data_IF_692575343290
#
_entry.id   IF_692575343290
#
_cell.length_a   1.000
_cell.length_b   1.000
_cell.length_c   1.000
_cell.angle_alpha   90.00
_cell.angle_beta   90.00
_cell.angle_gamma   90.00
#
_symmetry.space_group_name_H-M   'P 1'
#
loop_
_entity.id
_entity.type
_entity.pdbx_description
1 polymer ?
#
# COMPACT_ATOMS: atom_id res chain seq x y z
N UNK A 1 20.18 -2.57 26.17
CA UNK A 1 20.70 -1.55 25.87
C UNK A 1 21.60 -1.22 25.11
N UNK A 2 21.32 -1.43 24.11
CA UNK A 2 22.49 -1.33 22.60
C UNK A 2 23.22 -0.43 22.58
N UNK A 3 24.24 -0.32 22.92
CA UNK A 3 24.97 1.44 22.34
C UNK A 3 25.43 1.20 20.63
N UNK A 4 24.65 1.55 20.24
CA UNK A 4 25.56 1.43 18.61
C UNK A 4 26.97 2.32 18.58
N UNK A 5 27.85 1.52 18.37
CA UNK A 5 29.18 2.36 18.08
C UNK A 5 29.59 2.90 16.37
N UNK A 6 30.46 3.76 16.21
CA UNK A 6 30.65 4.48 14.84
C UNK A 6 31.28 3.16 14.36
N UNK A 7 31.35 3.06 13.01
CA UNK A 7 32.10 1.81 12.36
C UNK A 7 33.56 2.99 11.52
N UNK A 8 34.48 3.13 12.31
CA UNK A 8 35.84 3.22 11.78
C UNK A 8 36.33 2.43 10.73
N UNK A 9 35.99 2.45 9.33
CA UNK A 9 36.77 2.25 7.90
C UNK A 9 38.40 2.76 8.39
N UNK A 10 38.87 2.54 8.85
CA UNK A 10 40.52 2.31 8.87
C UNK A 10 41.21 1.22 9.25
N UNK A 11 41.18 0.94 7.37
CA UNK A 11 42.53 -1.03 7.04
C UNK A 11 41.61 -1.60 7.10
N UNK A 12 41.38 -1.86 5.46
CA UNK A 12 41.98 -2.86 5.06
C UNK A 12 42.37 -2.57 3.30
N UNK A 13 44.20 -2.94 3.42
CA UNK A 13 45.01 -2.74 2.42
C UNK A 13 45.02 -3.85 2.15
N UNK A 14 45.39 -4.24 0.60
CA UNK A 14 45.96 -5.31 0.04
C UNK A 14 45.11 -5.58 -1.57
N UNK A 15 45.93 -4.46 -2.30
CA UNK A 15 46.72 -5.27 -3.51
C UNK A 15 45.96 -5.79 -4.71
N UNK A 16 45.87 -4.33 -5.96
CA UNK A 16 46.13 -4.61 -8.07
C UNK A 16 45.61 -5.65 -8.22
N UNK A 17 45.18 -4.92 -9.55
CA UNK A 17 45.52 -3.73 -10.97
C UNK A 17 44.77 -2.79 -11.35
N UNK A 18 45.07 -1.66 -11.15
CA UNK A 18 45.65 -0.92 -12.79
C UNK A 18 44.28 -0.38 -13.27
N UNK A 19 43.28 -0.14 -12.74
CA UNK A 19 41.56 0.66 -13.11
C UNK A 19 42.03 1.87 -12.73
N UNK A 20 42.00 2.79 -13.52
CA UNK A 20 42.22 4.51 -13.30
C UNK A 20 40.71 4.75 -12.39
N UNK A 21 41.44 4.80 -10.92
CA UNK A 21 39.98 5.39 -9.94
C UNK A 21 39.76 6.80 -9.83
N UNK A 22 40.45 7.57 -10.90
CA UNK A 22 39.65 8.96 -11.13
C UNK A 22 38.67 8.94 -12.60
N UNK A 23 38.36 7.27 -13.36
CA UNK A 23 37.39 6.98 -14.11
C UNK A 23 35.98 6.40 -13.57
N UNK A 24 36.37 5.34 -12.04
CA UNK A 24 35.49 5.03 -11.18
C UNK A 24 34.45 6.45 -10.70
N UNK A 25 35.53 7.83 -9.90
CA UNK A 25 35.31 8.53 -9.80
C UNK A 25 34.23 9.49 -10.61
N UNK A 26 34.75 9.34 -11.68
CA UNK A 26 34.29 10.28 -12.88
C UNK A 26 32.52 9.63 -13.06
N UNK A 27 32.75 8.27 -13.31
CA UNK A 27 31.17 7.58 -13.54
C UNK A 27 30.30 7.66 -12.28
N UNK A 28 31.11 7.71 -10.57
CA UNK A 28 30.23 7.71 -9.66
C UNK A 28 30.28 8.87 -9.44
N UNK A 29 30.84 10.25 -9.97
CA UNK A 29 30.90 11.65 -10.05
C UNK A 29 30.22 12.30 -11.31
N UNK A 30 29.33 11.54 -11.76
CA UNK A 30 28.04 11.89 -12.70
C UNK A 30 26.86 11.54 -12.37
N UNK A 31 25.98 12.40 -11.85
CA UNK A 31 24.67 12.42 -11.43
C UNK A 31 24.17 11.74 -10.22
N UNK A 32 25.11 12.33 -8.93
CA UNK A 32 24.78 12.26 -7.49
C UNK A 32 23.54 13.37 -7.27
N UNK A 33 22.54 13.53 -8.18
CA UNK A 33 21.55 14.36 -7.95
C UNK A 33 20.00 13.32 -7.46
N UNK A 34 20.51 12.28 -6.86
CA UNK A 34 19.82 11.29 -5.97
C UNK A 34 19.15 12.47 -4.91
N UNK A 35 17.84 12.78 -5.26
CA UNK A 35 17.16 13.71 -4.17
C UNK A 35 16.83 12.51 -2.76
N UNK A 36 16.81 12.89 -1.40
CA UNK A 36 16.31 12.72 -0.18
C UNK A 36 15.78 11.48 -0.43
N UNK A 37 16.09 10.57 0.06
CA UNK A 37 15.45 9.02 -1.04
C UNK A 37 14.39 8.73 0.13
N UNK A 38 13.13 7.73 -0.01
CA UNK A 38 12.44 7.39 0.24
C UNK A 38 12.50 6.49 1.18
N UNK A 39 12.12 5.97 2.54
CA UNK A 39 11.55 4.75 3.31
C UNK A 39 10.52 3.93 3.00
N UNK A 40 10.52 2.76 2.73
CA UNK A 40 9.96 1.80 2.77
C UNK A 40 9.94 0.97 4.19
N UNK A 41 9.36 0.76 5.17
CA UNK A 41 9.57 -0.51 6.29
C UNK A 41 8.55 -1.10 5.90
N UNK A 42 8.48 -2.73 5.83
CA UNK A 42 8.02 -3.91 5.10
C UNK A 42 7.84 -4.53 6.16
N UNK A 43 6.98 -5.25 7.00
CA UNK A 43 7.03 -6.33 7.99
C UNK A 43 6.01 -7.13 7.49
N UNK A 44 5.53 -8.69 8.06
CA UNK A 44 4.53 -9.75 8.50
C UNK A 44 3.21 -8.90 8.71
N UNK A 45 2.84 -8.63 9.65
CA UNK A 45 2.26 -8.34 10.82
C UNK A 45 2.02 -7.09 10.94
N UNK A 46 0.76 -6.53 11.25
CA UNK A 46 0.18 -5.30 11.38
C UNK A 46 0.71 -4.41 13.05
N UNK A 47 1.02 -5.84 14.06
CA UNK A 47 1.59 -5.46 15.45
C UNK A 47 3.08 -5.04 15.24
N UNK A 48 4.22 -5.79 14.00
CA UNK A 48 4.86 -5.86 13.89
C UNK A 48 5.26 -4.29 13.58
N UNK A 49 4.42 -4.06 12.90
CA UNK A 49 4.53 -2.34 11.94
C UNK A 49 4.15 -1.35 13.34
N UNK A 50 2.54 -1.21 14.12
CA UNK A 50 2.79 -0.59 15.12
C UNK A 50 3.76 -0.66 16.46
N UNK A 51 4.50 -1.95 16.45
CA UNK A 51 5.53 -1.81 17.12
C UNK A 51 6.83 -0.87 16.87
N UNK A 52 7.23 -1.31 15.68
CA UNK A 52 8.41 -0.33 14.91
C UNK A 52 8.16 1.00 14.92
N UNK A 53 6.43 1.36 14.68
CA UNK A 53 6.63 3.18 14.58
C UNK A 53 6.39 3.72 16.09
N UNK A 54 5.84 2.76 17.07
CA UNK A 54 6.14 3.29 18.35
C UNK A 54 7.50 3.05 18.56
N UNK A 55 8.59 2.51 18.23
CA UNK A 55 9.90 2.65 19.08
C UNK A 55 10.59 4.11 18.00
N UNK A 56 9.95 4.23 16.88
CA UNK A 56 10.52 5.06 16.00
C UNK A 56 10.34 6.33 16.45
N UNK A 57 9.05 6.56 17.44
CA UNK A 57 8.19 7.44 18.51
C UNK A 57 9.46 7.76 19.55
N UNK A 58 10.51 7.09 19.91
CA UNK A 58 11.21 7.19 21.42
C UNK A 58 12.07 7.77 20.62
N UNK A 59 12.77 7.67 19.01
CA UNK A 59 13.86 8.22 18.65
C UNK A 59 14.01 9.93 18.51
N UNK A 60 15.38 10.45 17.85
CA UNK A 60 15.37 11.71 17.39
C UNK A 60 14.43 11.86 16.07
N UNK A 61 13.88 10.71 15.44
CA UNK A 61 13.20 11.14 14.25
C UNK A 61 11.53 10.94 14.77
N UNK A 62 10.96 11.44 15.85
CA UNK A 62 10.06 11.60 16.21
C UNK A 62 8.74 11.97 15.27
N UNK A 63 9.84 13.29 14.70
CA UNK A 63 8.94 14.44 14.02
C UNK A 63 9.14 14.29 12.68
N UNK A 64 9.61 12.97 12.01
CA UNK A 64 9.64 12.57 10.60
C UNK A 64 7.89 12.16 10.10
N UNK A 65 7.94 12.40 8.79
CA UNK A 65 6.49 12.05 8.27
C UNK A 65 6.55 10.78 7.72
N UNK A 66 5.21 10.01 8.96
CA UNK A 66 5.27 8.28 8.82
C UNK A 66 3.84 8.29 8.36
N UNK A 67 3.39 7.33 7.27
CA UNK A 67 2.12 6.79 6.99
C UNK A 67 2.18 5.23 7.20
N UNK A 68 1.55 4.64 7.43
CA UNK A 68 1.11 3.34 7.70
C UNK A 68 0.37 2.83 6.65
N UNK A 69 0.08 1.96 5.40
CA UNK A 69 -0.65 1.21 4.53
C UNK A 69 -1.40 0.04 5.42
N UNK A 70 -2.80 0.04 5.14
CA UNK A 70 -3.44 -1.35 5.46
C UNK A 70 -4.48 -1.62 4.70
N UNK A 71 -5.25 -3.29 4.87
CA UNK A 71 -6.45 -3.48 4.11
C UNK A 71 -7.96 -2.55 4.82
N UNK A 72 -8.64 -2.73 3.85
CA UNK A 72 -9.76 -2.25 4.17
C UNK A 72 -10.37 -2.63 5.62
N UNK A 73 -10.12 -4.02 5.89
CA UNK A 73 -10.54 -4.80 6.77
C UNK A 73 -10.30 -4.19 8.40
N UNK A 74 -8.55 -3.24 8.37
CA UNK A 74 -8.53 -2.53 9.52
C UNK A 74 -8.55 -1.37 9.62
N UNK A 75 -8.50 -0.28 7.97
CA UNK A 75 -8.40 1.29 8.15
C UNK A 75 -10.09 1.52 7.55
N UNK A 76 -11.01 0.69 7.43
CA UNK A 76 -12.52 0.78 6.67
C UNK A 76 -13.40 1.05 8.09
N UNK A 77 -14.02 2.67 7.77
CA UNK A 77 -14.91 2.81 9.09
C UNK A 77 -16.36 2.90 8.85
N UNK A 78 -16.60 2.66 7.32
CA UNK A 78 -18.14 2.65 6.40
C UNK A 78 -19.01 1.34 7.61
N UNK A 79 -19.77 1.58 8.10
CA UNK A 79 -21.02 0.65 9.07
C UNK A 79 -20.83 -0.25 7.97
N UNK A 80 -21.84 -0.58 7.14
CA UNK A 80 -22.05 -1.26 5.73
C UNK A 80 -20.77 -2.06 5.31
N UNK A 81 -19.74 -1.91 4.91
CA UNK A 81 -18.81 -2.72 4.45
C UNK A 81 -18.23 -3.15 5.63
N UNK A 82 -17.85 -2.82 6.71
CA UNK A 82 -17.66 -2.95 8.13
C UNK A 82 -18.15 -4.24 9.04
N UNK A 83 -19.12 -4.48 8.57
CA UNK A 83 -20.21 -5.65 8.93
C UNK A 83 -20.64 -7.15 7.41
N UNK A 84 -19.57 -6.60 6.42
CA UNK A 84 -19.36 -7.69 5.61
C UNK A 84 -18.47 -8.88 6.20
N UNK A 85 -18.74 -10.20 5.97
CA UNK A 85 -16.96 -11.29 6.31
C UNK A 85 -16.68 -11.62 5.09
N UNK A 86 -15.45 -10.80 5.71
CA UNK A 86 -14.22 -11.41 5.18
C UNK A 86 -13.65 -10.46 4.12
N UNK A 87 -12.16 -10.20 4.00
CA UNK A 87 -11.35 -8.95 3.29
C UNK A 87 -11.97 -8.43 1.63
N UNK A 88 -12.32 -9.95 0.91
CA UNK A 88 -12.65 -9.85 -0.23
C UNK A 88 -14.32 -9.19 -0.46
N UNK A 89 -14.90 -9.44 0.18
CA UNK A 89 -16.42 -9.06 0.32
C UNK A 89 -16.59 -7.34 0.89
N UNK A 90 -16.04 -7.21 1.22
CA UNK A 90 -15.45 -5.74 2.06
C UNK A 90 -15.14 -4.60 0.78
N UNK A 91 -13.70 -5.16 0.41
CA UNK A 91 -13.60 -5.00 -0.71
C UNK A 91 -14.13 -4.75 -2.48
N UNK A 92 -15.04 -5.83 -2.42
CA UNK A 92 -16.08 -5.57 -3.57
C UNK A 92 -17.08 -5.16 -3.32
N UNK A 93 -17.41 -4.45 -2.06
CA UNK A 93 -18.73 -3.15 -1.53
C UNK A 93 -17.58 -2.15 -1.68
N UNK A 94 -17.13 -1.74 -0.77
CA UNK A 94 -16.11 -0.98 -1.23
C UNK A 94 -15.82 -0.13 -2.53
N UNK A 95 -15.72 -1.02 -2.95
CA UNK A 95 -15.12 -0.51 -4.95
C UNK A 95 -16.74 -0.17 -5.10
N UNK A 96 -17.77 -0.95 -5.12
CA UNK A 96 -18.95 -0.61 -5.50
C UNK A 96 -19.67 0.83 -4.71
N UNK A 97 -19.18 1.26 -3.76
CA UNK A 97 -19.96 2.34 -3.14
C UNK A 97 -19.10 3.73 -3.30
N UNK A 98 -17.54 3.23 -3.69
CA UNK A 98 -16.69 4.15 -4.34
C UNK A 98 -16.95 4.71 -5.84
N UNK A 99 -17.46 3.75 -6.68
CA UNK A 99 -18.33 3.88 -8.19
C UNK A 99 -18.96 4.64 -8.31
N UNK A 100 -20.35 4.33 -7.44
CA UNK A 100 -21.67 4.68 -7.16
C UNK A 100 -21.76 6.03 -6.68
N UNK A 101 -20.45 6.59 -6.08
CA UNK A 101 -20.33 7.69 -4.98
C UNK A 101 -21.36 7.46 -4.00
N UNK A 102 -21.52 6.54 -3.31
CA UNK A 102 -22.36 6.31 -2.03
C UNK A 102 -21.23 6.63 -1.09
N UNK A 103 -20.16 6.38 -1.39
CA UNK A 103 -19.30 6.29 0.38
C UNK A 103 -18.95 7.75 0.41
N UNK A 104 -19.85 8.24 1.43
CA UNK A 104 -19.73 9.73 2.03
C UNK A 104 -18.07 10.13 2.59
N UNK A 105 -17.38 8.94 3.41
CA UNK A 105 -16.21 8.79 3.62
C UNK A 105 -15.35 9.40 2.98
N UNK A 106 -15.08 8.44 1.25
CA UNK A 106 -14.01 8.59 0.33
C UNK A 106 -13.88 10.20 -0.31
N UNK A 107 -15.70 10.51 -0.50
CA UNK A 107 -15.99 11.29 -1.60
C UNK A 107 -15.57 12.68 -0.46
N UNK A 108 -14.93 12.85 0.98
CA UNK A 108 -14.72 13.65 1.86
C UNK A 108 -12.94 13.84 2.00
N UNK A 109 -11.99 12.41 1.06
CA UNK A 109 -10.36 12.70 1.25
C UNK A 109 -9.53 14.05 0.90
N UNK A 110 -10.46 14.17 -0.47
CA UNK A 110 -10.01 15.01 -1.71
C UNK A 110 -10.10 16.84 -0.82
N UNK A 111 -11.08 17.04 -0.27
CA UNK A 111 -11.34 17.84 0.07
C UNK A 111 -10.77 18.24 1.86
N UNK A 112 -10.39 17.11 2.75
CA UNK A 112 -10.32 17.09 3.94
C UNK A 112 -8.21 16.13 3.81
N UNK A 113 -7.74 16.19 2.64
CA UNK A 113 -6.85 15.56 2.96
C UNK A 113 -5.21 16.16 3.65
N UNK A 114 -5.40 17.77 3.47
CA UNK A 114 -4.82 18.80 3.32
C UNK A 114 -5.02 19.26 5.53
N UNK A 115 -5.71 18.86 5.85
CA UNK A 115 -6.01 18.91 7.44
C UNK A 115 -4.98 18.39 8.42
N UNK A 116 -4.37 19.63 9.22
CA UNK A 116 -3.18 19.53 10.13
C UNK A 116 -2.93 18.00 10.64
N UNK A 117 -4.57 17.46 11.23
CA UNK A 117 -4.11 16.32 11.84
C UNK A 117 -3.70 15.32 10.88
N UNK A 118 -3.89 15.03 9.68
CA UNK A 118 -3.42 14.11 9.03
C UNK A 118 -1.62 14.35 8.58
N UNK A 119 -1.90 15.86 7.72
CA UNK A 119 -0.22 16.49 7.53
C UNK A 119 0.58 16.55 8.66
N UNK A 120 0.46 16.94 10.07
CA UNK A 120 0.86 17.02 10.92
C UNK A 120 2.29 16.52 10.84
N UNK A 121 3.48 16.71 11.50
CA UNK A 121 4.70 15.84 11.12
C UNK A 121 4.65 14.59 13.14
N UNK A 122 3.77 13.84 12.81
CA UNK A 122 3.08 12.93 13.34
C UNK A 122 3.47 11.62 13.40
N UNK A 123 4.29 10.64 13.66
CA UNK A 123 4.10 9.15 13.60
C UNK A 123 2.43 8.50 13.85
N UNK A 124 1.67 8.47 13.07
CA UNK A 124 0.15 7.99 13.05
C UNK A 124 0.58 6.45 12.33
N UNK A 125 0.07 5.67 14.02
CA UNK A 125 -0.14 4.26 13.45
C UNK A 125 -1.75 3.93 12.89
N UNK A 126 -2.11 2.60 12.66
CA UNK A 126 -3.36 2.31 12.20
C UNK A 126 -4.67 3.27 13.09
N UNK A 127 -4.80 2.86 14.21
CA UNK A 127 -5.42 3.33 15.83
C UNK A 127 -5.85 4.91 15.44
N UNK A 128 -4.52 5.32 15.27
CA UNK A 128 -4.35 7.12 15.31
C UNK A 128 -5.36 7.25 14.10
N UNK A 129 -5.34 7.23 13.06
CA UNK A 129 -5.60 7.42 11.31
C UNK A 129 -6.90 6.72 11.53
N UNK A 130 -7.55 5.72 12.18
CA UNK A 130 -8.57 5.76 12.44
C UNK A 130 -9.30 6.38 13.29
N UNK A 131 -8.81 6.83 14.41
CA UNK A 131 -9.42 7.54 15.12
C UNK A 131 -9.77 8.80 14.23
N UNK A 132 -8.59 9.56 13.81
CA UNK A 132 -8.37 10.96 13.03
C UNK A 132 -9.58 11.04 11.94
N UNK A 133 -9.70 9.51 11.16
CA UNK A 133 -10.89 9.75 10.24
C UNK A 133 -12.19 9.54 10.68
N UNK A 134 -12.33 9.01 11.84
CA UNK A 134 -13.80 9.50 12.87
C UNK A 134 -14.27 10.30 12.84
N UNK A 135 -12.97 10.82 13.76
CA UNK A 135 -13.47 12.55 13.89
C UNK A 135 -13.23 13.51 13.05
N UNK A 136 -12.79 13.29 11.83
CA UNK A 136 -12.96 14.17 10.29
C UNK A 136 -13.91 13.58 9.39
N UNK A 137 -14.44 12.77 9.97
CA UNK A 137 -15.25 11.98 8.96
C UNK A 137 -15.08 11.84 7.79
N UNK A 138 -13.64 11.38 7.51
CA UNK A 138 -12.94 10.89 5.99
C UNK A 138 -12.62 9.34 5.80
N UNK A 139 -12.00 9.16 5.01
CA UNK A 139 -12.24 7.47 5.03
C UNK A 139 -10.12 7.30 5.28
N UNK A 140 -9.87 6.75 6.45
CA UNK A 140 -8.61 6.52 6.47
C UNK A 140 -7.72 5.84 5.78
N UNK A 141 -8.57 4.66 4.93
CA UNK A 141 -7.91 3.81 3.80
C UNK A 141 -7.73 4.37 2.95
N UNK A 142 -8.31 5.46 2.07
CA UNK A 142 -7.58 6.52 0.97
C UNK A 142 -7.58 7.43 1.44
N UNK A 143 -7.19 8.02 2.42
CA UNK A 143 -6.36 9.18 3.24
C UNK A 143 -5.20 8.47 3.03
N UNK A 144 -4.75 7.48 3.50
CA UNK A 144 -3.03 6.83 3.60
C UNK A 144 -2.48 6.92 2.57
N UNK A 145 -2.93 6.56 1.66
CA UNK A 145 -2.87 6.75 0.04
C UNK A 145 -2.27 7.59 -0.38
N UNK A 146 -3.02 9.10 0.04
CA UNK A 146 -2.56 10.50 -0.62
C UNK A 146 -2.04 10.91 0.15
N UNK A 147 -1.29 10.62 1.73
CA UNK A 147 0.15 11.10 2.81
C UNK A 147 1.12 10.56 2.06
N UNK A 148 1.36 9.26 1.33
CA UNK A 148 2.18 8.66 0.84
C UNK A 148 3.38 9.38 0.05
N UNK A 149 2.60 9.92 -1.15
CA UNK A 149 3.91 10.92 -1.60
C UNK A 149 4.63 11.93 -1.23
N UNK A 150 4.24 12.49 0.21
CA UNK A 150 4.96 13.47 1.18
C UNK A 150 5.36 12.75 2.62
N UNK A 151 5.21 11.29 2.54
CA UNK A 151 6.30 11.08 3.75
C UNK A 151 7.49 10.22 3.38
N UNK A 152 7.97 10.70 5.16
CA UNK A 152 9.75 10.32 4.73
C UNK A 152 9.71 8.67 4.66
N UNK A 153 8.71 7.88 5.47
CA UNK A 153 8.98 6.89 5.81
C UNK A 153 7.46 6.22 5.41
N UNK A 154 7.51 5.19 4.57
CA UNK A 154 6.05 4.32 4.71
C UNK A 154 6.04 3.02 5.12
N UNK A 155 5.17 2.66 5.92
CA UNK A 155 4.99 1.44 6.52
C UNK A 155 3.95 0.66 6.02
N UNK A 156 4.37 -1.07 5.50
CA UNK A 156 3.07 -1.07 4.83
C UNK A 156 3.34 -2.68 4.99
N UNK A 157 2.61 -3.91 4.67
CA UNK A 157 2.79 -5.30 5.17
C UNK A 157 3.13 -5.90 3.80
N UNK A 158 4.39 -6.93 3.90
CA UNK A 158 5.10 -7.54 2.72
C UNK A 158 4.48 -7.73 1.37
N UNK A 159 3.30 -8.20 1.34
CA UNK A 159 2.51 -8.88 -0.04
C UNK A 159 1.84 -7.21 -0.32
N UNK A 160 2.07 -6.22 -0.18
CA UNK A 160 2.19 -4.80 -0.81
C UNK A 160 3.39 -4.30 -1.76
N UNK A 161 4.32 -5.17 -1.62
CA UNK A 161 5.34 -5.02 -2.24
C UNK A 161 6.04 -5.62 -3.03
N UNK A 162 5.46 -7.30 -2.69
CA UNK A 162 6.14 -7.89 -3.18
C UNK A 162 4.90 -9.02 -4.30
N UNK A 163 4.16 -8.76 -4.29
CA UNK A 163 3.00 -8.94 -5.27
C UNK A 163 2.34 -8.08 -6.07
N UNK A 164 2.93 -8.30 -7.53
CA UNK A 164 3.01 -6.90 -7.99
C UNK A 164 1.59 -6.48 -8.69
N UNK A 165 0.11 -7.33 -8.44
CA UNK A 165 -0.73 -6.46 -8.28
C UNK A 165 -0.85 -5.99 -7.38
N UNK A 166 -0.97 -6.24 -5.73
CA UNK A 166 -1.08 -5.14 -5.17
C UNK A 166 0.20 -4.06 -4.89
N UNK A 167 1.04 -4.60 -5.78
CA UNK A 167 1.90 -3.22 -5.57
C UNK A 167 1.05 -1.94 -6.88
N UNK A 168 0.84 -2.43 -7.89
CA UNK A 168 0.09 -1.60 -8.76
C UNK A 168 -0.66 -1.25 -7.88
N UNK A 169 -2.08 -1.83 -7.55
CA UNK A 169 -2.77 -1.07 -7.11
C UNK A 169 -2.73 -0.26 -5.87
N UNK A 170 -1.42 -0.45 -5.07
CA UNK A 170 -1.73 0.61 -4.45
C UNK A 170 -0.27 2.16 -4.78
N UNK A 171 0.12 1.80 -6.16
CA UNK A 171 0.89 2.56 -6.40
C UNK A 171 2.09 3.28 -5.97
N UNK A 172 2.78 1.85 -5.59
CA UNK A 172 4.13 2.05 -4.71
C UNK A 172 5.44 1.93 -5.91
N UNK A 173 6.09 3.44 -5.65
CA UNK A 173 7.26 3.90 -6.63
C UNK A 173 8.55 3.33 -5.83
N UNK A 174 9.24 2.17 -6.31
CA UNK A 174 10.60 2.21 -6.04
C UNK A 174 11.67 2.89 -6.26
N UNK A 175 11.88 3.97 -7.00
CA UNK A 175 12.51 4.45 -7.26
C UNK A 175 13.29 6.10 -6.39
N UNK A 176 13.98 6.05 -6.28
CA UNK A 176 14.42 6.74 -5.03
C UNK A 176 14.56 6.52 -3.57
N UNK A 177 14.52 4.98 -3.36
CA UNK A 177 13.58 4.42 -2.36
C UNK A 177 14.54 3.17 -1.46
N UNK A 178 14.54 3.36 -0.55
CA UNK A 178 15.79 2.36 0.79
C UNK A 178 14.17 1.41 1.04
N UNK A 179 14.46 0.56 0.96
CA UNK A 179 13.69 -0.78 1.44
C UNK A 179 13.85 -1.69 2.31
N UNK A 180 13.70 -1.49 3.63
CA UNK A 180 13.52 -2.04 4.79
C UNK A 180 12.66 -3.90 5.02
N UNK A 181 13.23 -4.58 4.84
CA UNK A 181 12.41 -5.83 5.11
C UNK A 181 12.89 -6.39 6.35
N UNK A 182 11.84 -6.32 7.03
CA UNK A 182 12.06 -6.55 8.61
C UNK A 182 11.11 -7.98 8.73
N UNK A 183 12.09 -9.57 9.44
CA UNK A 183 11.84 -10.59 9.55
C UNK A 183 11.46 -10.99 7.99
N UNK A 184 12.88 -10.74 7.21
CA UNK A 184 12.64 -11.27 5.99
C UNK A 184 12.81 -13.01 5.60
N UNK A 185 13.06 -13.62 6.81
CA UNK A 185 13.07 -15.33 6.62
C UNK A 185 11.67 -15.57 6.06
N UNK A 186 10.51 -15.27 5.91
CA UNK A 186 9.35 -15.75 5.50
C UNK A 186 9.33 -15.17 3.81
N UNK A 187 10.30 -14.22 3.53
CA UNK A 187 9.77 -13.44 1.97
C UNK A 187 9.50 -14.67 1.28
N UNK A 188 10.36 -15.80 0.70
CA UNK A 188 9.99 -17.07 -0.01
C UNK A 188 8.77 -17.81 -0.08
N UNK A 189 8.36 -17.85 1.24
CA UNK A 189 6.97 -18.53 0.95
C UNK A 189 5.64 -17.45 0.57
N UNK A 190 5.88 -16.09 1.00
CA UNK A 190 5.16 -15.10 0.86
C UNK A 190 5.35 -14.57 -0.90
N UNK A 191 6.15 -14.82 -1.49
CA UNK A 191 6.15 -14.98 -3.11
C UNK A 191 5.99 -16.30 -3.72
N UNK A 192 5.98 -17.47 -3.16
CA UNK A 192 5.34 -18.36 -3.85
C UNK A 192 3.96 -18.74 -3.22
N UNK A 193 3.54 -18.00 -2.23
CA UNK A 193 2.24 -17.91 -2.32
C UNK A 193 1.32 -16.41 -3.08
N UNK A 194 2.13 -15.64 -3.52
CA UNK A 194 1.40 -14.47 -4.24
C UNK A 194 1.57 -15.14 -5.93
N UNK A 195 2.59 -16.01 -6.04
CA UNK A 195 2.50 -16.65 -7.62
C UNK A 195 1.70 -17.79 -7.49
N UNK A 196 1.55 -19.07 -6.83
CA UNK A 196 0.79 -19.57 -6.51
C UNK A 196 -0.83 -19.84 -6.65
N UNK A 197 -2.04 -20.60 -7.47
CA UNK A 197 -3.18 -20.96 -7.25
C UNK A 197 -3.51 -22.11 -6.92
N UNK A 198 -4.53 -22.70 -6.13
CA UNK A 198 -4.86 -23.61 -5.88
C UNK A 198 -6.52 -23.80 -6.36
N UNK A 199 -6.88 -24.46 -7.03
CA UNK A 199 -7.99 -24.72 -7.89
C UNK A 199 -8.71 -26.34 -7.11
N UNK A 200 -9.54 -25.92 -6.50
CA UNK A 200 -10.54 -27.35 -5.61
C UNK A 200 -11.61 -27.95 -6.70
N UNK A 201 -11.60 -28.97 -6.71
CA UNK A 201 -13.26 -28.94 -7.53
C UNK A 201 -14.10 -28.41 -6.65
N UNK A 202 -14.72 -28.16 -5.84
CA UNK A 202 -15.70 -27.04 -5.38
C UNK A 202 -15.46 -26.18 -6.40
N UNK A 203 -14.37 -25.13 -6.48
CA UNK A 203 -13.99 -24.30 -7.45
C UNK A 203 -14.86 -23.88 -9.12
N UNK A 204 -14.68 -25.32 -9.60
CA UNK A 204 -14.97 -25.52 -10.47
C UNK A 204 -16.14 -26.14 -10.55
N UNK A 205 -17.22 -26.66 -9.46
CA UNK A 205 -18.36 -26.68 -9.20
C UNK A 205 -19.01 -25.28 -9.61
N UNK A 206 -18.75 -24.34 -8.42
CA UNK A 206 -19.19 -22.75 -8.62
C UNK A 206 -18.96 -22.74 -9.81
N UNK A 207 -18.18 -22.20 -10.42
CA UNK A 207 -17.76 -22.06 -11.79
C UNK A 207 -18.82 -22.12 -12.66
N UNK A 208 -19.10 -24.03 -12.58
CA UNK A 208 -20.23 -24.09 -13.54
C UNK A 208 -21.46 -23.84 -13.49
N UNK A 209 -21.78 -23.60 -11.64
CA UNK A 209 -23.09 -22.78 -11.57
C UNK A 209 -22.88 -21.37 -11.93
N UNK A 210 -22.08 -21.01 -11.69
CA UNK A 210 -21.85 -19.49 -12.15
C UNK A 210 -22.54 -19.04 -13.71
N UNK A 211 -21.75 -19.88 -14.44
CA UNK A 211 -21.63 -19.86 -16.03
C UNK A 211 -23.17 -20.16 -16.17
N UNK A 212 -23.49 -21.03 -15.51
CA UNK A 212 -25.00 -21.66 -16.01
C UNK A 212 -26.02 -20.84 -15.64
N UNK A 213 -26.02 -20.21 -14.51
CA UNK A 213 -26.84 -18.92 -14.07
C UNK A 213 -27.01 -17.73 -15.26
N UNK A 214 -25.65 -17.41 -15.69
CA UNK A 214 -25.83 -16.21 -16.82
C UNK A 214 -26.11 -16.75 -17.98
N UNK A 215 -25.75 -17.96 -18.37
CA UNK A 215 -26.55 -18.50 -19.39
C UNK A 215 -27.97 -18.51 -19.36
N UNK A 216 -28.64 -18.57 -18.53
CA UNK A 216 -30.37 -18.52 -18.21
C UNK A 216 -30.18 -17.01 -18.57
N UNK A 217 -30.30 -16.28 -17.31
CA UNK A 217 -30.65 -14.82 -17.53
C UNK A 217 -30.29 -14.83 -19.38
N UNK A 218 -29.40 -14.66 -19.53
CA UNK A 218 -29.27 -14.56 -21.44
C UNK A 218 -29.97 -15.10 -22.47
N UNK A 219 -30.34 -16.06 -22.09
CA UNK A 219 -31.27 -17.04 -22.56
C UNK A 219 -32.53 -16.81 -22.58
N UNK A 220 -33.06 -15.90 -21.46
CA UNK A 220 -34.56 -15.89 -20.97
C UNK A 220 -34.88 -14.26 -21.72
N UNK A 221 -34.20 -13.73 -22.12
CA UNK A 221 -34.28 -12.53 -22.71
C UNK A 221 -34.96 -11.12 -21.95
N UNK A 222 -34.37 -11.06 -20.68
CA UNK A 222 -34.32 -9.46 -19.74
C UNK A 222 -33.35 -9.22 -20.48
N UNK A 223 -33.65 -8.63 -21.56
CA UNK A 223 -33.07 -7.20 -22.19
C UNK A 223 -33.50 -5.92 -21.23
N UNK A 224 -32.27 -6.11 -20.54
CA UNK A 224 -32.21 -4.67 -19.43
C UNK A 224 -32.04 -3.41 -20.20
N UNK A 225 -32.91 -2.36 -20.97
CA UNK A 225 -33.04 -1.48 -21.78
C UNK A 225 -32.07 -0.75 -21.30
N UNK A 226 -30.85 -0.77 -21.76
CA UNK A 226 -29.62 0.19 -21.64
C UNK A 226 -30.08 1.11 -22.77
N UNK A 227 -31.08 1.41 -23.36
CA UNK A 227 -31.20 2.67 -24.57
C UNK A 227 -30.95 4.03 -23.72
N UNK A 228 -29.76 4.42 -23.67
CA UNK A 228 -28.92 5.89 -23.61
C UNK A 228 -28.33 5.73 -24.64
N UNK A 229 -29.00 5.22 -26.36
CA UNK A 229 -27.69 5.59 -27.34
C UNK A 229 -28.32 7.23 -27.83
N UNK A 230 -27.59 7.89 -26.79
CA UNK A 230 -27.41 9.66 -27.13
C UNK A 230 -26.55 9.41 -28.74
N UNK A 231 -27.09 9.73 -29.66
CA UNK A 231 -26.53 10.01 -31.10
C UNK A 231 -25.05 10.57 -31.07
N UNK A 232 -23.92 10.47 -30.47
CA UNK A 232 -22.40 10.95 -31.36
C UNK A 232 -22.07 12.07 -32.28
N UNK A 233 -22.96 13.14 -32.19
CA UNK A 233 -22.77 14.21 -33.58
C UNK A 233 -20.90 14.21 -33.78
N UNK A 234 -20.44 13.43 -35.06
CA UNK A 234 -19.24 14.05 -35.63
C UNK A 234 -19.82 14.68 -36.53
N UNK A 235 -19.77 16.10 -36.24
CA UNK A 235 -19.81 17.29 -37.13
C UNK A 235 -18.93 18.16 -36.78
#
# INVERSE_FOLDING_TARGET
MVKMEKADFSGLGGGAPGGDLSELAKTMGRANNWGVPKVIYASRTHSQLTQAMRELKRTAYANMRSVVLGSRDQLCIHPEVMREQGNSNKTNMCKLRVHSKTCSFQMRVESRKDHPDLRGPTIMDIEDLVKVGQRLKICPYFASRELVPQADITFMPYNYLLDPKARKANKIELGNTIVILDEAHNIEKICEESASVQIKSSDVAMAIEDVTHIMQVFASGESQDMAGDEPKDFT
#
